data_IF_225581299501
#
_entry.id   IF_225581299501
#
_cell.length_a   1.000
_cell.length_b   1.000
_cell.length_c   1.000
_cell.angle_alpha   90.00
_cell.angle_beta   90.00
_cell.angle_gamma   90.00
#
_symmetry.space_group_name_H-M   'P 1'
#
loop_
_entity.id
_entity.type
_entity.pdbx_description
1 polymer ?
#
# COMPACT_ATOMS: atom_id res chain seq x y z
N UNK A 1 30.86 35.77 -4.47
CA UNK A 1 30.07 34.32 -3.92
C UNK A 1 30.68 32.65 -4.39
N UNK A 2 31.71 32.62 -3.51
CA UNK A 2 32.77 31.29 -3.96
C UNK A 2 32.15 29.86 -4.70
N UNK A 3 32.70 29.63 -5.80
CA UNK A 3 32.12 28.36 -6.79
C UNK A 3 32.06 27.19 -5.60
N UNK A 4 32.82 27.11 -4.45
CA UNK A 4 33.34 25.82 -3.66
C UNK A 4 31.72 26.16 -2.56
N UNK A 5 31.06 26.96 -2.18
CA UNK A 5 29.96 27.07 -1.61
C UNK A 5 28.65 26.99 -2.55
N UNK A 6 28.74 26.97 -3.44
CA UNK A 6 27.39 26.76 -4.51
C UNK A 6 27.43 25.03 -5.03
N UNK A 7 28.49 24.62 -4.90
CA UNK A 7 28.73 22.95 -4.63
C UNK A 7 27.98 22.64 -3.61
N UNK A 8 28.53 23.02 -2.47
CA UNK A 8 27.95 22.88 -1.13
C UNK A 8 26.82 22.71 -1.14
N UNK A 9 26.17 23.66 -1.27
CA UNK A 9 24.91 24.09 -1.32
C UNK A 9 24.42 22.93 -1.79
N UNK A 10 24.55 23.06 -3.09
CA UNK A 10 23.62 22.14 -4.00
C UNK A 10 23.64 21.07 -3.93
N UNK A 11 25.00 20.34 -3.37
CA UNK A 11 25.23 18.65 -2.55
C UNK A 11 24.06 18.72 -1.38
N UNK A 12 23.67 19.75 -0.57
CA UNK A 12 22.94 19.34 0.57
C UNK A 12 21.56 19.25 0.05
N UNK A 13 21.47 20.66 -0.99
CA UNK A 13 19.94 20.44 -1.30
C UNK A 13 19.49 19.08 -1.99
N UNK A 14 20.47 18.22 -2.48
CA UNK A 14 19.98 17.30 -2.90
C UNK A 14 19.39 15.89 -2.16
N UNK A 15 19.94 16.21 -0.78
CA UNK A 15 19.81 14.96 0.44
C UNK A 15 19.18 15.13 1.58
N UNK A 16 17.92 16.10 1.12
CA UNK A 16 16.82 16.44 1.55
C UNK A 16 15.86 15.37 0.74
N UNK A 17 16.16 13.76 0.83
CA UNK A 17 15.32 12.87 0.08
C UNK A 17 14.56 12.43 1.46
N UNK A 18 13.40 11.72 0.77
CA UNK A 18 12.22 11.29 1.50
C UNK A 18 11.51 12.10 2.61
N UNK A 19 10.69 12.79 2.49
CA UNK A 19 9.32 13.23 2.80
C UNK A 19 8.64 12.10 2.86
N UNK A 20 8.10 11.89 4.26
CA UNK A 20 6.70 11.40 4.66
C UNK A 20 5.59 11.00 3.80
N UNK A 21 5.56 9.98 3.21
CA UNK A 21 4.38 9.85 2.24
C UNK A 21 3.13 9.87 3.43
N UNK A 22 2.35 11.15 2.80
CA UNK A 22 1.22 11.36 2.97
C UNK A 22 0.13 10.93 2.58
N UNK A 23 -1.02 9.94 2.69
CA UNK A 23 -1.90 9.78 1.77
C UNK A 23 -3.28 10.02 2.25
N UNK A 24 -3.65 10.70 1.63
CA UNK A 24 -5.24 10.51 1.72
C UNK A 24 -6.37 9.82 1.43
N UNK A 25 -7.92 10.15 1.90
CA UNK A 25 -9.09 9.54 1.54
C UNK A 25 -9.52 10.11 0.44
N UNK A 26 -9.84 9.52 -0.31
CA UNK A 26 -10.16 9.73 -1.70
C UNK A 26 -11.50 8.78 -2.23
N UNK A 27 -12.12 8.64 -1.26
CA UNK A 27 -13.09 7.48 -1.41
C UNK A 27 -14.58 8.06 -2.04
N UNK A 28 -14.66 9.62 -1.65
CA UNK A 28 -15.73 10.40 -1.96
C UNK A 28 -15.51 10.72 -3.11
N UNK A 29 -14.74 10.53 -3.83
CA UNK A 29 -14.35 11.08 -5.74
C UNK A 29 -15.40 10.40 -6.56
N UNK A 30 -16.27 10.61 -7.12
CA UNK A 30 -17.37 9.65 -8.10
C UNK A 30 -16.24 8.53 -8.97
N UNK A 31 -15.12 8.80 -9.56
CA UNK A 31 -14.36 7.68 -9.94
C UNK A 31 -14.72 6.26 -8.46
N UNK A 32 -14.12 6.32 -7.58
CA UNK A 32 -14.37 5.28 -6.27
C UNK A 32 -15.19 5.24 -5.90
N UNK A 33 -16.81 6.16 -5.47
CA UNK A 33 -17.93 5.39 -5.22
C UNK A 33 -18.76 4.08 -5.23
N UNK A 34 -18.87 4.00 -6.48
CA UNK A 34 -19.23 2.64 -7.19
C UNK A 34 -18.14 1.57 -6.37
N UNK A 35 -17.29 1.69 -5.81
CA UNK A 35 -16.54 0.38 -5.63
C UNK A 35 -16.32 0.32 -3.86
N UNK A 36 -16.74 1.03 -3.74
CA UNK A 36 -16.62 1.42 -1.73
C UNK A 36 -17.83 0.35 -1.54
N UNK A 37 -17.55 -0.68 -0.29
CA UNK A 37 -18.11 -1.69 0.16
C UNK A 37 -18.22 -2.66 -0.83
N UNK A 38 -17.62 -3.01 -1.93
CA UNK A 38 -17.65 -4.07 -2.45
C UNK A 38 -16.70 -5.44 -1.62
N UNK A 39 -17.75 -6.53 -1.41
CA UNK A 39 -16.83 -7.60 -1.26
C UNK A 39 -16.71 -8.39 -2.30
N UNK A 40 -15.18 -8.75 -1.95
CA UNK A 40 -14.12 -9.45 -3.02
C UNK A 40 -14.05 -11.06 -2.43
N UNK A 41 -13.77 -11.58 -3.30
CA UNK A 41 -13.48 -13.51 -2.85
C UNK A 41 -12.37 -13.81 -3.31
N UNK A 42 -10.90 -13.99 -3.05
CA UNK A 42 -9.91 -14.25 -3.94
C UNK A 42 -10.06 -15.28 -4.74
N UNK A 43 -9.82 -15.35 -5.68
CA UNK A 43 -9.47 -17.14 -6.55
C UNK A 43 -8.32 -17.36 -6.77
N UNK A 44 -7.05 -16.86 -6.36
CA UNK A 44 -6.20 -17.12 -6.52
C UNK A 44 -5.57 -17.23 -5.05
N UNK A 45 -4.37 -17.98 -4.71
CA UNK A 45 -3.64 -17.65 -3.72
C UNK A 45 -2.73 -16.44 -3.40
N UNK A 46 -2.79 -15.06 -2.06
CA UNK A 46 -2.28 -14.31 -1.74
C UNK A 46 -1.31 -14.14 -1.05
N UNK A 47 -0.45 -14.13 -0.51
CA UNK A 47 0.95 -13.29 0.36
C UNK A 47 0.58 -11.84 0.72
N UNK A 48 0.19 -11.69 2.03
CA UNK A 48 0.24 -10.80 3.23
C UNK A 48 1.19 -10.63 4.20
N UNK A 49 1.81 -9.38 3.41
CA UNK A 49 3.46 -8.69 4.00
C UNK A 49 3.06 -8.11 4.93
N UNK A 50 3.95 -7.75 6.62
CA UNK A 50 3.48 -6.60 7.35
C UNK A 50 4.58 -6.08 7.11
N UNK A 51 4.53 -4.82 6.95
CA UNK A 51 5.52 -3.94 6.33
C UNK A 51 5.83 -2.72 7.29
N UNK A 52 6.75 -2.52 7.26
CA UNK A 52 7.56 -1.49 8.50
C UNK A 52 7.66 -0.22 7.09
N UNK A 53 7.33 1.71 7.57
CA UNK A 53 7.92 2.49 6.25
C UNK A 53 8.91 3.42 7.45
N UNK A 54 9.44 2.71 8.62
CA UNK A 54 10.13 3.49 9.41
C UNK A 54 11.44 3.63 8.47
N UNK A 55 12.69 5.29 8.70
CA UNK A 55 13.77 5.00 9.11
C UNK A 55 14.20 3.75 8.92
N UNK A 56 15.54 3.50 8.67
CA UNK A 56 16.45 2.22 9.20
C UNK A 56 15.08 1.17 9.78
N UNK A 57 14.37 1.18 9.08
CA UNK A 57 13.33 -0.56 9.08
C UNK A 57 12.78 -0.69 10.52
N UNK A 58 12.39 0.17 11.86
CA UNK A 58 12.41 -0.45 13.25
C UNK A 58 11.01 -1.64 12.32
N UNK A 59 11.07 -1.90 13.47
CA UNK A 59 9.63 -3.16 14.11
C UNK A 59 8.46 -2.64 13.98
N UNK A 60 8.24 -1.16 13.38
CA UNK A 60 6.58 -0.67 13.65
C UNK A 60 5.87 -1.40 12.38
N UNK A 61 4.84 -1.70 12.56
CA UNK A 61 4.09 -2.19 11.46
C UNK A 61 2.94 -0.89 10.90
N UNK A 62 3.03 -0.92 10.02
CA UNK A 62 2.55 0.22 8.74
C UNK A 62 1.25 -0.10 8.68
N UNK A 63 1.21 -1.16 7.67
CA UNK A 63 0.05 -1.58 6.89
C UNK A 63 0.35 -2.61 6.46
N UNK A 64 -0.44 -3.57 6.07
CA UNK A 64 -0.17 -5.33 5.57
C UNK A 64 -0.31 -4.69 3.81
N UNK A 65 0.54 -5.01 3.02
CA UNK A 65 0.95 -5.29 1.75
C UNK A 65 0.45 -6.76 1.15
N UNK A 66 -1.05 -6.25 0.43
CA UNK A 66 -1.55 -7.37 -0.08
C UNK A 66 -1.17 -7.71 -1.55
N UNK A 67 -0.80 -8.88 -2.09
CA UNK A 67 0.30 -9.47 -2.83
C UNK A 67 -0.03 -10.96 -3.53
N UNK A 68 -0.20 -11.57 -5.51
CA UNK A 68 -0.57 -12.61 -5.62
C UNK A 68 0.92 -12.99 -5.44
N UNK A 69 1.23 -14.22 -5.32
CA UNK A 69 2.32 -14.99 -5.20
C UNK A 69 2.90 -14.88 -5.86
N UNK A 70 4.59 -14.51 -6.07
CA UNK A 70 5.30 -15.42 -4.69
C UNK A 70 5.97 -13.79 -3.65
N UNK A 71 4.95 -12.93 -4.02
CA UNK A 71 5.02 -11.60 -3.54
C UNK A 71 6.52 -10.67 -3.35
N UNK A 72 6.89 -10.08 -1.93
CA UNK A 72 7.88 -9.84 -2.41
C UNK A 72 8.72 -9.86 -0.77
N UNK A 73 10.29 -8.91 -0.83
CA UNK A 73 10.72 -9.37 -0.12
C UNK A 73 11.84 -8.13 0.62
N UNK A 74 12.61 -7.96 1.38
CA UNK A 74 13.35 -6.59 1.51
C UNK A 74 13.53 -6.29 3.12
N UNK A 75 13.91 -5.42 3.42
CA UNK A 75 14.10 -5.19 5.23
C UNK A 75 13.58 -4.32 5.63
N UNK A 76 12.24 -4.08 4.71
CA UNK A 76 10.62 -3.70 4.87
C UNK A 76 9.89 -4.36 5.59
N UNK A 77 9.73 -5.89 5.06
CA UNK A 77 8.96 -6.62 5.50
C UNK A 77 9.43 -7.32 7.11
N UNK A 78 8.05 -7.24 7.86
CA UNK A 78 8.42 -7.83 9.24
C UNK A 78 7.70 -9.22 9.10
N UNK A 79 6.92 -9.15 8.20
CA UNK A 79 6.16 -10.62 8.97
C UNK A 79 5.93 -11.20 6.97
N UNK A 80 5.61 -12.28 6.95
CA UNK A 80 5.00 -13.19 5.43
C UNK A 80 4.15 -13.89 5.34
N UNK A 81 2.57 -14.12 5.07
CA UNK A 81 1.47 -14.96 5.66
C UNK A 81 1.06 -15.60 4.00
N UNK A 82 0.87 -16.85 3.82
CA UNK A 82 0.07 -17.18 2.77
C UNK A 82 -1.40 -17.15 2.95
N UNK A 83 -2.62 -16.09 2.02
CA UNK A 83 -3.82 -16.43 2.09
C UNK A 83 -4.54 -17.40 1.09
N UNK A 84 -5.23 -17.93 1.81
CA UNK A 84 -5.80 -19.40 0.72
C UNK A 84 -6.67 -18.64 -0.25
N UNK A 85 -7.03 -19.42 -1.41
CA UNK A 85 -7.80 -19.25 -2.04
C UNK A 85 -9.57 -18.78 -2.03
N UNK A 86 -10.65 -18.31 -1.82
CA UNK A 86 -11.58 -18.12 -0.99
C UNK A 86 -11.77 -16.97 0.24
N UNK A 87 -10.42 -16.54 0.63
CA UNK A 87 -10.39 -15.19 1.38
C UNK A 87 -11.30 -14.25 0.91
N UNK A 88 -12.27 -13.80 1.74
CA UNK A 88 -13.14 -12.49 1.43
C UNK A 88 -12.68 -11.11 2.12
N UNK A 89 -12.69 -10.34 1.44
CA UNK A 89 -12.59 -8.90 1.93
C UNK A 89 -13.64 -7.89 1.18
N UNK A 90 -13.48 -7.13 2.31
CA UNK A 90 -14.46 -5.82 1.84
C UNK A 90 -13.94 -4.68 1.72
N UNK A 91 -14.05 -3.69 0.18
CA UNK A 91 -13.02 -2.79 -0.20
C UNK A 91 -13.85 -1.49 0.99
N UNK A 92 -13.15 -1.02 1.61
CA UNK A 92 -13.20 -0.18 2.75
C UNK A 92 -12.91 1.54 2.66
N UNK A 93 -11.99 1.46 1.70
CA UNK A 93 -11.95 3.39 1.19
C UNK A 93 -10.94 2.97 0.34
N UNK A 94 -10.48 3.88 -0.56
CA UNK A 94 -9.69 4.36 -1.29
C UNK A 94 -8.49 5.67 -0.90
N UNK A 95 -7.51 5.49 -0.74
CA UNK A 95 -6.30 6.49 -0.58
C UNK A 95 -5.19 6.62 -1.69
N UNK A 96 -5.08 7.61 -1.81
CA UNK A 96 -3.91 8.61 -2.10
C UNK A 96 -2.80 8.98 -2.36
N UNK A 97 -1.90 8.86 -2.56
CA UNK A 97 0.01 9.84 -2.31
C UNK A 97 -0.49 10.99 -2.76
N UNK A 98 -0.52 12.00 -1.37
CA UNK A 98 -0.31 13.31 -1.70
C UNK A 98 1.02 13.85 -2.69
N UNK A 99 2.09 13.26 -1.96
CA UNK A 99 3.70 13.73 -1.96
C UNK A 99 4.14 12.72 -3.28
N UNK A 100 3.71 12.00 -4.02
CA UNK A 100 4.28 11.06 -5.04
C UNK A 100 4.50 12.07 -6.27
N UNK A 101 5.70 11.68 -7.21
CA UNK A 101 5.39 12.32 -8.47
C UNK A 101 4.35 11.93 -9.44
N UNK A 102 4.22 10.55 -9.15
CA UNK A 102 3.03 10.06 -10.09
C UNK A 102 1.63 9.49 -8.79
N UNK A 103 0.66 9.83 -9.31
CA UNK A 103 -0.81 9.99 -8.25
C UNK A 103 -0.71 7.88 -8.44
N UNK A 104 -0.84 7.79 -7.09
CA UNK A 104 -0.58 6.12 -6.92
C UNK A 104 -1.95 5.91 -5.67
N UNK A 105 -3.13 5.26 -5.92
CA UNK A 105 -3.87 4.86 -5.58
C UNK A 105 -3.64 3.37 -4.84
N UNK A 106 -4.18 3.34 -3.47
CA UNK A 106 -4.21 2.01 -3.13
C UNK A 106 -5.57 2.06 -2.62
N UNK A 107 -6.26 0.91 -2.59
CA UNK A 107 -7.83 0.21 -2.15
C UNK A 107 -7.61 -0.20 -0.51
N UNK A 108 -7.99 0.10 0.22
CA UNK A 108 -8.14 -0.49 1.84
C UNK A 108 -9.18 -1.75 1.95
N UNK A 109 -8.30 -2.62 2.30
CA UNK A 109 -9.38 -4.17 2.73
C UNK A 109 -9.69 -4.16 4.63
N UNK A 110 -10.76 -4.95 4.52
CA UNK A 110 -10.76 -5.24 5.80
C UNK A 110 -11.00 -7.01 5.38
N UNK A 111 -10.73 -7.97 5.94
CA UNK A 111 -10.84 -8.97 6.40
C UNK A 111 -12.24 -9.44 7.09
N UNK A 112 -12.90 -10.49 6.31
CA UNK A 112 -14.43 -10.89 7.04
C UNK A 112 -14.05 -12.28 7.47
N UNK A 113 -13.41 -13.12 7.06
CA UNK A 113 -13.22 -14.06 7.97
C UNK A 113 -13.46 -14.32 9.76
N UNK A 114 -12.15 -13.37 10.18
CA UNK A 114 -11.94 -13.17 11.55
C UNK A 114 -11.26 -11.69 11.85
N UNK A 115 -10.57 -11.74 12.84
CA UNK A 115 -10.41 -10.17 13.69
C UNK A 115 -8.95 -9.82 13.34
N UNK A 116 -8.31 -11.15 12.40
CA UNK A 116 -6.84 -10.78 11.88
C UNK A 116 -6.64 -9.45 11.40
N UNK A 117 -5.28 -9.14 11.21
CA UNK A 117 -4.91 -7.61 10.91
C UNK A 117 -5.97 -6.55 11.00
N UNK A 118 -6.21 -6.39 12.39
CA UNK A 118 -7.23 -4.88 12.35
C UNK A 118 -5.86 -4.22 13.20
N UNK A 119 -4.93 -4.12 13.36
CA UNK A 119 -4.02 -3.87 13.87
C UNK A 119 -3.15 -2.48 12.99
N UNK A 120 -3.62 -2.78 11.37
CA UNK A 120 -2.95 -1.85 10.61
C UNK A 120 -3.87 -2.04 9.36
N UNK A 121 -4.09 -1.08 8.21
CA UNK A 121 -4.90 -1.80 7.13
C UNK A 121 -3.86 -2.27 6.00
N UNK A 122 -5.03 -3.16 5.25
CA UNK A 122 -5.13 -4.26 4.60
C UNK A 122 -4.77 -2.96 2.79
N UNK A 123 -4.00 -2.74 2.56
CA UNK A 123 -3.77 -2.30 0.86
C UNK A 123 -3.48 -2.79 0.08
N UNK A 124 -3.84 -2.86 -0.84
CA UNK A 124 -3.77 -3.35 -2.37
C UNK A 124 -3.66 -2.40 -3.47
N UNK A 125 -2.85 -2.22 -4.54
CA UNK A 125 -2.76 -1.30 -5.89
C UNK A 125 -4.11 -1.04 -6.38
N UNK A 126 -4.31 -0.27 -6.09
CA UNK A 126 -5.74 0.41 -7.24
C UNK A 126 -5.68 -0.46 -8.64
N UNK A 127 -4.20 0.49 -9.92
CA UNK A 127 -4.10 -0.11 -10.93
C UNK A 127 -3.96 -1.87 -10.78
N UNK A 128 -3.64 -2.56 -10.44
CA UNK A 128 -3.72 -3.64 -10.17
C UNK A 128 -5.02 -4.31 -9.83
N UNK A 129 -5.79 -3.63 -9.20
CA UNK A 129 -7.02 -4.24 -8.78
C UNK A 129 -7.72 -4.25 -10.50
N UNK A 130 -7.99 -2.77 -10.57
CA UNK A 130 -8.34 -2.29 -12.23
C UNK A 130 -8.41 -3.50 -13.13
N UNK A 131 -7.24 -3.81 -13.63
CA UNK A 131 -6.55 -4.58 -14.52
C UNK A 131 -6.92 -6.18 -14.49
N UNK A 132 -6.79 -6.48 -12.86
CA UNK A 132 -6.67 -7.93 -12.78
C UNK A 132 -7.84 -8.50 -11.62
N UNK A 133 -8.94 -7.52 -11.80
CA UNK A 133 -9.98 -7.75 -10.91
C UNK A 133 -10.90 -8.93 -11.14
N UNK A 134 -10.87 -9.68 -12.63
CA UNK A 134 -12.14 -10.55 -13.26
C UNK A 134 -10.84 -11.68 -13.18
N UNK A 135 -9.80 -11.63 -12.74
CA UNK A 135 -9.18 -13.10 -12.48
C UNK A 135 -8.33 -13.15 -11.41
N UNK A 136 -8.48 -12.67 -10.24
CA UNK A 136 -7.95 -12.50 -9.40
C UNK A 136 -9.41 -12.64 -8.10
N UNK A 137 -10.66 -11.59 -8.40
CA UNK A 137 -11.69 -12.05 -7.53
C UNK A 137 -12.70 -11.97 -8.31
N UNK A 138 -13.30 -12.63 -7.21
CA UNK A 138 -15.01 -12.72 -7.69
C UNK A 138 -15.86 -11.56 -6.71
#
# INVERSE_FOLDING_TARGET
>A
MNLRILIVISLILSLSGCLIKEWEDVSGENEFKGIIGTQLKTKVKFVIHGVTTEPNYEEVLHHYSLMEAPGFGGPEVLSREELPIGTKFKLVKVIRCVDCTFKRENIVLELLSNDNYQDAPIAYHYDRFIKMKAEYFE
#
